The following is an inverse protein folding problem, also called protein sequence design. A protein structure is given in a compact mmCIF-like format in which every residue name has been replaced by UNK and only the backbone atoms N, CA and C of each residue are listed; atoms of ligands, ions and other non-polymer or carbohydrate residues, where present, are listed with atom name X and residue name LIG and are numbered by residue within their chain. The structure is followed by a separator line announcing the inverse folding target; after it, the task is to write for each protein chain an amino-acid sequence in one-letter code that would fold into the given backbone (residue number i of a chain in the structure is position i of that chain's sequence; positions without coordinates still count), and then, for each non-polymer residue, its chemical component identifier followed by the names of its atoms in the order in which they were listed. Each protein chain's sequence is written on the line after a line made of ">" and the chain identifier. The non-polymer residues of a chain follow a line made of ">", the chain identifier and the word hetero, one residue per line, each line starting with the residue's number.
data_IF_353057026878
#
_entry.id   IF_353057026878
#
_cell.length_a   1.000
_cell.length_b   1.000
_cell.length_c   1.000
_cell.angle_alpha   90.00
_cell.angle_beta   90.00
_cell.angle_gamma   90.00
#
_symmetry.space_group_name_H-M   'P 1'
#
loop_
_entity.id
_entity.type
_entity.pdbx_description
1 polymer ?
#
# COMPACT_ATOMS: atom_id res chain seq x y z
N UNK A 1 32.22 15.25 10.16
CA UNK A 1 30.49 14.97 11.43
C UNK A 1 32.00 15.18 12.65
N UNK A 2 31.00 15.93 13.64
CA UNK A 2 31.42 15.51 15.00
C UNK A 2 31.05 14.67 15.71
N UNK A 3 31.72 13.64 15.84
CA UNK A 3 31.32 12.81 16.56
C UNK A 3 30.88 12.80 18.00
N UNK A 4 30.00 14.03 18.56
CA UNK A 4 29.39 13.85 19.81
C UNK A 4 28.77 12.50 20.22
N UNK A 5 29.31 11.57 20.61
CA UNK A 5 28.86 10.30 21.34
C UNK A 5 27.72 10.89 22.61
N UNK A 6 26.42 11.01 21.80
CA UNK A 6 25.25 10.88 22.35
C UNK A 6 24.45 9.62 22.89
N UNK A 7 24.40 9.36 24.44
CA UNK A 7 23.99 8.55 25.31
C UNK A 7 22.11 8.33 24.76
N UNK A 8 22.30 7.59 23.85
CA UNK A 8 20.97 7.54 23.50
C UNK A 8 20.08 6.69 24.66
N UNK A 9 20.95 6.32 25.16
CA UNK A 9 19.99 5.37 26.68
C UNK A 9 19.35 6.36 27.73
N UNK A 10 19.82 7.54 27.59
CA UNK A 10 20.10 8.63 28.55
C UNK A 10 18.50 9.55 27.90
N UNK A 11 18.79 9.52 26.35
CA UNK A 11 17.47 10.53 25.45
C UNK A 11 16.63 9.60 25.05
N UNK A 12 16.25 8.30 25.86
CA UNK A 12 15.23 7.47 25.82
C UNK A 12 15.32 7.25 24.21
N UNK A 13 15.84 6.95 23.12
CA UNK A 13 15.68 6.75 21.79
C UNK A 13 14.93 4.97 21.82
N UNK A 14 13.90 5.14 21.00
CA UNK A 14 13.15 3.82 20.59
C UNK A 14 13.02 3.95 18.56
N UNK A 15 13.67 3.17 18.16
CA UNK A 15 13.49 3.05 16.63
C UNK A 15 13.58 1.56 16.34
N UNK A 16 12.40 1.95 15.19
CA UNK A 16 11.76 0.36 14.52
C UNK A 16 12.64 1.02 12.91
N UNK A 17 12.75 -0.78 12.45
CA UNK A 17 13.28 -0.88 11.11
C UNK A 17 12.03 -1.48 10.63
N UNK A 18 11.82 -1.32 9.24
CA UNK A 18 10.56 -1.92 8.70
C UNK A 18 11.51 -2.34 7.16
N UNK A 19 11.32 -3.03 6.42
CA UNK A 19 11.75 -3.64 5.25
C UNK A 19 10.42 -4.41 4.25
N UNK A 20 10.18 -3.70 3.34
CA UNK A 20 9.99 -4.38 2.25
C UNK A 20 10.42 -5.15 1.22
N UNK A 21 10.19 -6.42 0.45
CA UNK A 21 11.21 -6.36 -0.84
C UNK A 21 10.31 -7.36 -1.67
N UNK A 22 10.37 -6.97 -3.23
CA UNK A 22 9.62 -7.11 -3.83
C UNK A 22 10.57 -8.92 -4.60
N UNK A 23 9.66 -10.06 -4.56
CA UNK A 23 10.03 -11.32 -5.05
C UNK A 23 9.78 -11.90 -6.86
N UNK A 24 11.24 -12.03 -7.18
CA UNK A 24 11.61 -11.86 -8.03
C UNK A 24 10.94 -13.41 -8.24
N UNK A 25 9.85 -13.59 -8.45
CA UNK A 25 9.18 -15.17 -9.10
C UNK A 25 8.02 -15.25 -10.30
N UNK A 26 7.96 -16.21 -10.69
CA UNK A 26 7.30 -16.12 -12.14
C UNK A 26 6.39 -15.53 -12.08
N UNK A 27 5.37 -15.75 -11.58
CA UNK A 27 4.00 -15.20 -11.38
C UNK A 27 3.54 -14.66 -9.77
N UNK A 28 2.67 -13.93 -9.46
CA UNK A 28 2.03 -13.19 -8.69
C UNK A 28 2.10 -13.88 -7.27
N UNK A 29 1.84 -13.59 -6.20
CA UNK A 29 1.36 -14.07 -4.98
C UNK A 29 -0.02 -14.74 -4.97
N UNK A 30 -0.92 -14.12 -5.42
CA UNK A 30 -2.23 -15.03 -5.83
C UNK A 30 -3.08 -15.04 -6.51
N UNK A 31 -2.16 -15.06 -7.92
CA UNK A 31 -2.82 -15.73 -9.21
C UNK A 31 -1.87 -16.02 -9.95
N UNK A 32 -1.83 -16.67 -11.43
CA UNK A 32 -0.73 -17.08 -12.11
C UNK A 32 -0.38 -15.84 -13.35
N UNK A 33 -0.98 -14.70 -12.93
CA UNK A 33 0.07 -13.63 -13.49
C UNK A 33 1.49 -12.82 -13.37
N UNK A 34 2.04 -12.60 -14.71
CA UNK A 34 3.82 -12.80 -14.61
C UNK A 34 3.68 -11.58 -13.38
N UNK A 35 5.09 -10.97 -12.92
CA UNK A 35 5.22 -9.94 -12.32
C UNK A 35 6.07 -9.03 -13.01
N UNK A 36 5.81 -9.11 -14.23
CA UNK A 36 6.51 -7.79 -15.07
C UNK A 36 5.34 -6.21 -15.02
N UNK A 37 6.53 -5.27 -15.16
CA UNK A 37 5.95 -4.34 -15.05
C UNK A 37 5.13 -3.70 -16.31
N UNK A 38 3.85 -2.56 -16.31
CA UNK A 38 3.49 -2.55 -17.40
C UNK A 38 3.08 -0.83 -17.54
N UNK A 39 3.46 -0.33 -18.68
CA UNK A 39 3.03 1.02 -18.98
C UNK A 39 1.76 1.46 -19.19
N UNK A 40 0.83 2.44 -18.20
CA UNK A 40 -0.46 2.27 -18.56
C UNK A 40 -1.18 2.52 -19.62
N UNK A 41 -0.23 2.68 -20.95
CA UNK A 41 -0.75 3.22 -22.56
C UNK A 41 -1.17 1.73 -22.94
N UNK A 42 -0.77 0.65 -22.16
CA UNK A 42 -1.04 -0.90 -22.99
C UNK A 42 -2.12 -1.96 -22.36
N UNK A 43 -2.54 -0.56 -21.07
CA UNK A 43 -3.94 -1.29 -20.33
C UNK A 43 -5.09 -1.45 -21.26
N UNK A 44 -5.37 -2.73 -21.54
CA UNK A 44 -6.40 -3.20 -22.40
C UNK A 44 -7.62 -2.66 -22.27
N UNK A 45 -8.14 -2.32 -21.24
CA UNK A 45 -9.44 -2.04 -20.24
C UNK A 45 -9.34 -1.16 -18.65
N UNK A 46 -10.27 -0.32 -18.67
CA UNK A 46 -10.28 0.48 -17.73
C UNK A 46 -11.75 0.13 -16.85
N UNK A 47 -11.35 0.30 -15.31
CA UNK A 47 -12.99 0.35 -14.81
C UNK A 47 -12.63 1.37 -13.49
N UNK A 48 -13.55 1.84 -13.23
CA UNK A 48 -13.51 2.66 -11.78
C UNK A 48 -14.17 2.27 -10.65
N UNK A 49 -13.85 2.41 -8.93
CA UNK A 49 -14.44 1.45 -8.42
C UNK A 49 -14.12 3.25 -7.04
N UNK A 50 -15.46 2.69 -6.13
CA UNK A 50 -15.08 3.66 -4.90
C UNK A 50 -14.79 2.40 -3.59
N UNK A 51 -13.68 3.63 -2.72
CA UNK A 51 -13.62 1.99 -1.11
C UNK A 51 -14.09 3.10 -0.48
N UNK A 52 -14.78 1.88 0.19
CA UNK A 52 -16.07 2.02 1.41
C UNK A 52 -15.84 1.64 2.73
N UNK A 53 -15.74 2.09 3.81
CA UNK A 53 -15.47 1.92 5.21
C UNK A 53 -16.15 0.93 5.71
N UNK A 54 -15.70 -0.36 6.14
CA UNK A 54 -16.37 -1.49 6.52
C UNK A 54 -16.07 -0.78 8.42
N UNK A 55 -17.42 -1.37 9.06
CA UNK A 55 -17.07 -1.40 10.51
C UNK A 55 -16.22 -2.65 11.00
N UNK A 56 -15.48 -2.74 12.05
CA UNK A 56 -14.84 -3.44 12.82
C UNK A 56 -15.90 -4.84 13.53
N UNK A 57 -15.25 -6.08 13.94
CA UNK A 57 -16.37 -6.77 14.52
C UNK A 57 -16.96 -6.11 16.11
N UNK A 58 -16.28 -4.98 16.04
CA UNK A 58 -16.73 -3.96 17.42
C UNK A 58 -17.46 -3.08 17.24
N UNK A 59 -17.91 -3.49 15.88
CA UNK A 59 -18.92 -2.25 15.17
C UNK A 59 -18.09 -0.52 14.95
N UNK A 60 -16.92 -0.62 15.43
CA UNK A 60 -16.33 0.68 15.41
C UNK A 60 -16.04 0.70 13.96
N UNK A 61 -15.35 2.20 13.21
CA UNK A 61 -14.89 2.52 11.96
C UNK A 61 -13.71 3.14 12.22
N UNK A 62 -12.85 2.72 11.53
CA UNK A 62 -11.67 3.13 11.87
C UNK A 62 -11.93 5.01 11.33
N UNK A 63 -10.80 5.81 11.86
CA UNK A 63 -11.05 7.18 12.06
C UNK A 63 -10.26 7.44 10.76
N UNK A 64 -9.16 7.33 10.63
CA UNK A 64 -7.95 7.23 8.82
C UNK A 64 -9.38 6.91 7.75
N UNK A 65 -10.09 5.93 7.71
CA UNK A 65 -10.64 5.23 6.68
C UNK A 65 -12.13 5.82 6.45
N UNK A 66 -12.47 6.67 7.78
CA UNK A 66 -13.65 7.55 7.75
C UNK A 66 -13.21 8.89 6.54
N UNK A 67 -12.02 9.59 7.16
CA UNK A 67 -11.74 10.91 6.61
C UNK A 67 -11.49 10.27 5.25
N UNK A 68 -10.69 9.65 4.68
CA UNK A 68 -10.92 8.89 3.35
C UNK A 68 -11.78 8.97 2.34
N UNK A 69 -13.07 8.43 3.35
CA UNK A 69 -14.52 8.20 2.60
C UNK A 69 -15.10 9.54 2.50
N UNK A 70 -14.71 10.76 3.12
CA UNK A 70 -15.60 12.17 2.98
C UNK A 70 -14.82 12.23 2.09
N UNK A 71 -13.82 12.37 1.49
CA UNK A 71 -12.70 12.66 0.01
C UNK A 71 -13.92 11.70 -1.18
N UNK A 72 -14.36 11.04 -0.99
CA UNK A 72 -15.51 10.34 -2.00
C UNK A 72 -14.23 10.00 -2.93
N UNK A 73 -13.45 9.87 -2.81
CA UNK A 73 -12.25 9.55 -4.23
C UNK A 73 -12.48 8.25 -4.85
N UNK A 74 -13.10 8.37 -6.23
CA UNK A 74 -12.43 7.58 -7.45
C UNK A 74 -11.57 6.77 -7.99
N UNK A 75 -11.29 5.67 -7.55
CA UNK A 75 -10.52 5.44 -8.25
C UNK A 75 -10.34 4.57 -9.51
N UNK A 76 -9.57 5.27 -10.65
CA UNK A 76 -9.31 4.31 -11.88
C UNK A 76 -8.34 2.96 -12.13
N UNK A 77 -8.84 1.40 -12.50
CA UNK A 77 -8.26 0.81 -12.79
C UNK A 77 -8.08 0.08 -13.56
N UNK A 78 -6.31 -0.06 -14.28
CA UNK A 78 -6.38 -0.33 -15.75
C UNK A 78 -5.82 -1.90 -15.30
N UNK A 79 -6.48 -2.69 -16.58
CA UNK A 79 -6.17 -4.05 -16.85
C UNK A 79 -5.98 -4.26 -17.93
N UNK A 80 -5.10 -5.51 -18.01
CA UNK A 80 -3.92 -5.84 -18.75
C UNK A 80 -4.34 -7.06 -19.42
N UNK A 81 -3.94 -7.79 -20.51
CA UNK A 81 -4.65 -9.03 -21.25
C UNK A 81 -4.11 -10.33 -20.02
N UNK A 82 -2.99 -10.23 -19.80
CA UNK A 82 -2.81 -11.29 -18.78
C UNK A 82 -3.46 -10.81 -17.16
N UNK A 83 -4.32 -10.17 -16.65
CA UNK A 83 -4.97 -9.68 -15.75
C UNK A 83 -6.69 -9.75 -15.84
#
# INVERSE_FOLDING_TARGET
>A
MSDADYDYAELGLVAGLEIHQQLDTDTKLFCGCPTELREPEDAVRTFTRYLHPTKSELGEIDEAALEETTVDREFEYLAYDTT
#
